data_IF_426284255962
#
_entry.id   IF_426284255962
#
_cell.length_a   1.000
_cell.length_b   1.000
_cell.length_c   1.000
_cell.angle_alpha   90.00
_cell.angle_beta   90.00
_cell.angle_gamma   90.00
#
_symmetry.space_group_name_H-M   'P 1'
#
loop_
_entity.id
_entity.type
_entity.pdbx_description
1 polymer ?
#
# COMPACT_ATOMS: atom_id res chain seq x y z
N UNK A 1 20.40 -3.25 -2.39
CA UNK A 1 18.73 -2.67 -2.86
C UNK A 1 17.98 -2.16 -1.73
N UNK A 2 17.36 -1.09 -1.46
CA UNK A 2 16.20 -1.23 -0.59
C UNK A 2 14.86 -1.51 -0.90
N UNK A 3 14.77 -2.67 -0.29
CA UNK A 3 13.12 -3.39 -0.78
C UNK A 3 12.32 -2.41 -0.56
N UNK A 4 11.16 -2.02 -1.60
CA UNK A 4 10.21 -1.48 -1.73
C UNK A 4 8.66 -2.72 -1.14
N UNK A 5 7.98 -2.47 -0.08
CA UNK A 5 6.55 -3.20 -0.45
C UNK A 5 5.28 -2.43 -0.17
N UNK A 6 4.38 -3.14 -1.17
CA UNK A 6 3.27 -2.34 -1.13
C UNK A 6 2.16 -3.33 -0.76
N UNK A 7 1.25 -2.70 -0.53
CA UNK A 7 0.10 -3.79 -0.10
C UNK A 7 -1.30 -3.70 -1.48
N UNK A 8 -1.65 -4.82 -1.70
CA UNK A 8 -2.66 -5.29 -2.25
C UNK A 8 -3.92 -5.74 -2.03
N UNK A 9 -4.99 -5.56 -2.32
CA UNK A 9 -6.12 -6.04 -2.02
C UNK A 9 -6.96 -6.50 -3.67
N UNK A 10 -6.82 -7.99 -3.86
CA UNK A 10 -7.38 -7.92 -5.47
C UNK A 10 -6.49 -6.98 -6.29
N UNK A 11 -6.81 -6.69 -7.17
CA UNK A 11 -6.23 -5.88 -8.32
C UNK A 11 -5.90 -4.20 -7.59
N UNK A 12 -5.68 -3.63 -6.77
CA UNK A 12 -6.12 -2.74 -6.48
C UNK A 12 -5.08 -2.63 -5.08
N UNK A 13 -4.18 -1.36 -5.41
CA UNK A 13 -3.01 -0.76 -4.10
C UNK A 13 -3.39 -0.38 -3.00
N UNK A 14 -3.27 -0.34 -2.02
CA UNK A 14 -3.05 1.08 -0.63
C UNK A 14 -2.41 1.95 -0.84
N UNK A 15 -3.40 3.13 -0.63
CA UNK A 15 -3.03 4.44 -1.28
C UNK A 15 -3.01 5.45 0.31
N UNK A 16 -3.55 4.66 1.62
CA UNK A 16 -4.01 5.79 2.67
C UNK A 16 -5.00 5.80 2.97
N UNK A 17 -4.75 6.24 3.99
CA UNK A 17 -6.24 6.47 4.41
C UNK A 17 -7.10 7.87 3.95
N UNK A 18 -8.33 8.17 3.89
CA UNK A 18 -9.12 9.09 3.25
C UNK A 18 -10.20 9.22 4.47
N UNK A 19 -10.22 10.40 4.68
CA UNK A 19 -10.73 11.36 5.79
C UNK A 19 -12.47 11.83 5.12
N UNK A 20 -13.32 10.78 4.73
CA UNK A 20 -14.40 11.19 4.26
C UNK A 20 -15.19 11.95 5.34
N UNK A 21 -16.09 13.19 4.82
CA UNK A 21 -16.77 14.41 5.25
C UNK A 21 -17.65 13.75 6.30
N UNK A 22 -17.78 12.22 6.65
CA UNK A 22 -18.48 11.61 7.21
C UNK A 22 -18.06 11.11 8.08
N UNK A 23 -16.66 11.78 8.90
CA UNK A 23 -16.18 11.75 9.97
C UNK A 23 -15.90 9.60 10.18
N UNK A 24 -15.67 9.32 9.45
CA UNK A 24 -15.32 7.81 9.13
C UNK A 24 -13.79 7.36 8.36
N UNK A 25 -12.67 6.83 9.25
CA UNK A 25 -12.09 6.31 8.55
C UNK A 25 -12.20 5.19 7.32
N UNK A 26 -12.07 5.46 6.32
CA UNK A 26 -11.70 4.50 4.67
C UNK A 26 -10.51 4.39 4.70
N UNK A 27 -10.25 3.19 4.17
CA UNK A 27 -9.06 2.99 3.42
C UNK A 27 -8.90 3.05 2.17
N UNK A 28 -8.02 3.92 1.51
CA UNK A 28 -8.57 3.91 0.10
C UNK A 28 -7.57 3.26 -0.62
N UNK A 29 -7.98 2.96 -1.70
CA UNK A 29 -7.26 2.21 -2.71
C UNK A 29 -7.14 2.57 -4.27
N UNK A 30 -6.16 2.28 -5.10
CA UNK A 30 -6.16 3.04 -6.23
C UNK A 30 -5.39 1.34 -7.15
N UNK A 31 -5.81 1.34 -8.85
CA UNK A 31 -5.50 0.55 -9.74
C UNK A 31 -3.89 1.26 -9.85
N UNK A 32 -3.62 2.07 -9.73
CA UNK A 32 -2.42 2.62 -10.02
C UNK A 32 -1.23 2.60 -9.03
N UNK A 33 0.21 1.80 -9.57
CA UNK A 33 0.98 1.36 -8.46
C UNK A 33 1.80 3.11 -8.47
N UNK A 34 1.77 3.58 -9.17
CA UNK A 34 2.64 5.02 -8.90
C UNK A 34 1.22 5.96 -7.33
N UNK A 35 0.48 5.45 -7.50
CA UNK A 35 -0.28 6.34 -6.36
C UNK A 35 -0.44 5.41 -5.05
N UNK A 36 -0.06 4.59 -4.61
CA UNK A 36 0.20 3.64 -4.02
C UNK A 36 1.28 3.85 -2.80
N UNK A 37 0.97 3.70 -1.44
CA UNK A 37 1.80 4.10 -0.37
C UNK A 37 3.03 2.85 -0.64
N UNK A 38 4.19 2.82 -0.24
CA UNK A 38 5.26 2.04 -0.80
C UNK A 38 6.21 2.67 0.84
N UNK A 39 6.89 1.30 1.24
CA UNK A 39 7.74 1.27 2.65
C UNK A 39 8.81 -0.08 2.54
N UNK A 40 9.75 0.89 3.16
CA UNK A 40 10.81 0.07 3.26
C UNK A 40 10.59 -1.11 4.29
N UNK A 41 9.32 -0.56 5.74
CA UNK A 41 8.97 -1.33 6.80
C UNK A 41 8.03 -2.17 6.55
N UNK A 42 8.61 -3.65 6.14
CA UNK A 42 7.80 -4.91 5.89
C UNK A 42 6.84 -4.97 7.40
N UNK A 43 7.13 -4.90 8.38
CA UNK A 43 6.05 -5.34 9.65
C UNK A 43 5.30 -4.46 10.06
N UNK A 44 5.20 -3.12 9.10
CA UNK A 44 4.14 -2.12 9.24
C UNK A 44 3.59 -2.28 8.22
N UNK A 45 4.13 -3.10 7.14
CA UNK A 45 3.40 -3.23 5.73
C UNK A 45 2.02 -4.54 6.00
N UNK A 46 2.71 -5.69 6.88
CA UNK A 46 2.45 -6.66 6.97
C UNK A 46 1.18 -5.93 8.05
N UNK A 47 1.06 -5.40 9.11
CA UNK A 47 -0.04 -5.72 9.95
C UNK A 47 -0.70 -4.23 9.78
N UNK A 48 -0.65 -4.05 8.29
CA UNK A 48 -1.88 -2.81 7.77
C UNK A 48 -2.62 -3.21 6.65
N UNK A 49 -1.76 -4.67 5.94
CA UNK A 49 -2.43 -5.92 5.59
C UNK A 49 -2.94 -6.26 6.00
N UNK A 50 -2.68 -6.87 6.90
CA UNK A 50 -3.96 -8.27 8.18
C UNK A 50 -5.02 -6.99 8.40
N UNK A 51 -5.02 -5.72 8.92
CA UNK A 51 -6.56 -4.93 8.85
C UNK A 51 -6.95 -4.89 7.67
N UNK A 52 -6.55 -4.29 6.70
CA UNK A 52 -7.32 -4.44 5.56
C UNK A 52 -8.29 -5.58 4.96
N UNK A 53 -6.94 -6.46 5.42
CA UNK A 53 -7.40 -7.99 4.25
C UNK A 53 -6.70 -8.11 3.25
N UNK A 54 -5.92 -7.71 3.11
CA UNK A 54 -4.76 -7.37 1.75
C UNK A 54 -3.47 -8.40 1.91
N UNK A 55 -2.73 -8.44 1.24
CA UNK A 55 -1.32 -9.12 1.17
C UNK A 55 -0.42 -8.09 0.78
N UNK A 56 1.11 -8.05 1.58
CA UNK A 56 2.26 -7.30 0.75
C UNK A 56 2.73 -7.74 -0.14
N UNK A 57 3.03 -7.18 -1.30
CA UNK A 57 4.43 -7.38 -1.87
C UNK A 57 5.04 -6.98 -1.99
N UNK A 58 6.60 -7.23 -2.57
CA UNK A 58 7.82 -6.85 -2.54
C UNK A 58 8.09 -6.51 -4.18
N UNK A 59 8.77 -5.00 -3.80
CA UNK A 59 8.78 -4.41 -5.41
C UNK A 59 10.28 -3.75 -5.55
N UNK A 60 10.51 -4.44 -6.68
CA UNK A 60 11.65 -4.18 -7.69
C UNK A 60 12.06 -3.47 -8.07
N UNK A 61 12.58 -2.30 -7.64
CA UNK A 61 12.86 -0.92 -7.85
C UNK A 61 14.48 -0.92 -8.62
N UNK A 62 14.46 -0.42 -9.86
CA UNK A 62 15.81 -0.86 -11.13
C UNK A 62 15.78 0.81 -11.49
N UNK A 63 16.67 1.55 -11.26
CA UNK A 63 17.68 2.70 -11.71
C UNK A 63 17.11 2.67 -13.47
N UNK A 64 16.63 3.78 -13.98
CA UNK A 64 16.10 4.46 -15.29
C UNK A 64 17.09 5.48 -15.36
N UNK A 65 18.15 4.81 -16.46
CA UNK A 65 18.79 6.09 -17.40
C UNK A 65 18.60 7.20 -18.49
#
# INVERSE_FOLDING_TARGET
>A
MKNAYAIKLGNLYYQGRDFNLTNNYGYKMTDNLNDAILSENFDEMRKRAEKIGGKVYKINLEEVE
#
